data_IF_710098933837
#
_entry.id   IF_710098933837
#
_cell.length_a   1.000
_cell.length_b   1.000
_cell.length_c   1.000
_cell.angle_alpha   90.00
_cell.angle_beta   90.00
_cell.angle_gamma   90.00
#
_symmetry.space_group_name_H-M   'P 1'
#
loop_
_entity.id
_entity.type
_entity.pdbx_description
1 polymer ?
#
# COMPACT_ATOMS: atom_id res chain seq x y z
N UNK A 1 13.62 -1.20 -44.08
CA UNK A 1 13.39 -0.34 -43.23
C UNK A 1 13.05 -1.24 -42.05
N UNK A 2 12.19 -2.40 -42.20
CA UNK A 2 12.28 -3.16 -40.87
C UNK A 2 13.07 -3.52 -39.81
N UNK A 3 15.22 -3.60 -40.29
CA UNK A 3 15.95 -3.72 -39.19
C UNK A 3 16.38 -2.75 -38.36
N UNK A 4 16.08 -1.53 -38.71
CA UNK A 4 16.30 -0.10 -38.04
C UNK A 4 15.67 0.33 -37.11
N UNK A 5 14.12 -0.18 -36.61
CA UNK A 5 13.48 -0.33 -35.16
C UNK A 5 13.62 -1.13 -34.66
N UNK A 6 14.37 -2.53 -34.74
CA UNK A 6 14.94 -3.29 -33.61
C UNK A 6 16.37 -2.88 -32.95
N UNK A 7 16.88 -2.10 -33.85
CA UNK A 7 18.36 -1.81 -33.37
C UNK A 7 18.25 -0.36 -32.37
N UNK A 8 16.64 0.20 -32.77
CA UNK A 8 16.90 1.39 -31.38
C UNK A 8 16.24 1.10 -30.02
N UNK A 9 15.93 -0.35 -29.88
CA UNK A 9 14.81 -0.91 -29.18
C UNK A 9 16.04 -1.31 -27.95
N UNK A 10 17.45 -1.83 -28.67
CA UNK A 10 18.53 -2.24 -27.81
C UNK A 10 19.29 -1.74 -26.94
N UNK A 11 19.35 -0.11 -26.64
CA UNK A 11 19.74 0.71 -26.21
C UNK A 11 18.81 1.63 -25.21
N UNK A 12 17.71 1.17 -24.69
CA UNK A 12 16.76 2.00 -23.67
C UNK A 12 17.56 0.68 -22.24
N UNK A 13 18.26 0.98 -21.71
CA UNK A 13 18.98 1.09 -20.60
C UNK A 13 17.74 1.25 -18.87
N UNK A 14 18.30 0.10 -18.19
CA UNK A 14 17.36 0.42 -17.28
C UNK A 14 18.09 1.69 -15.97
N UNK A 15 17.48 2.05 -14.94
CA UNK A 15 18.47 3.02 -13.87
C UNK A 15 17.11 2.94 -12.68
N UNK A 16 17.53 2.89 -11.66
CA UNK A 16 17.48 3.57 -10.57
C UNK A 16 16.80 4.84 -9.99
N UNK A 17 15.27 4.99 -10.50
CA UNK A 17 14.47 6.03 -10.15
C UNK A 17 14.93 6.68 -9.33
N UNK A 18 15.74 6.61 -8.01
CA UNK A 18 15.99 7.34 -7.30
C UNK A 18 17.47 8.04 -7.46
N UNK A 19 18.04 7.42 -8.53
CA UNK A 19 19.20 8.43 -9.01
C UNK A 19 19.01 9.63 -9.86
N UNK A 20 17.56 9.61 -10.47
CA UNK A 20 17.01 10.65 -10.86
C UNK A 20 16.53 12.01 -9.99
N UNK A 21 16.10 11.32 -8.98
CA UNK A 21 16.19 12.38 -8.17
C UNK A 21 16.65 13.39 -7.14
N UNK A 22 17.82 12.80 -7.54
CA UNK A 22 19.16 13.03 -6.77
C UNK A 22 19.70 14.18 -8.29
N UNK A 23 19.11 13.99 -9.31
CA UNK A 23 19.33 14.63 -10.50
C UNK A 23 18.43 15.80 -10.71
N UNK A 24 17.61 16.16 -10.41
CA UNK A 24 16.18 16.37 -10.58
C UNK A 24 15.47 17.51 -9.40
N UNK A 25 15.69 18.37 -8.73
CA UNK A 25 15.29 19.20 -7.54
C UNK A 25 13.98 18.63 -7.25
N UNK A 26 12.96 19.14 -8.68
CA UNK A 26 11.37 18.69 -8.74
C UNK A 26 11.01 17.48 -8.64
N UNK A 27 11.81 16.45 -8.63
CA UNK A 27 11.50 15.11 -8.19
C UNK A 27 11.76 14.73 -6.66
N UNK A 28 12.98 15.47 -6.24
CA UNK A 28 13.69 15.29 -5.01
C UNK A 28 12.16 15.62 -4.34
N UNK A 29 11.49 17.05 -4.50
CA UNK A 29 10.85 18.27 -3.59
C UNK A 29 9.71 17.04 -3.35
N UNK A 30 8.84 16.59 -4.71
CA UNK A 30 8.05 15.85 -4.62
C UNK A 30 7.70 14.15 -3.65
N UNK A 31 9.23 13.68 -3.90
CA UNK A 31 9.43 12.92 -3.03
C UNK A 31 9.81 12.55 -1.85
N UNK A 32 10.27 13.85 -1.49
CA UNK A 32 10.04 14.33 -0.21
C UNK A 32 8.90 15.07 0.59
N UNK A 33 8.24 15.85 -0.13
CA UNK A 33 6.42 15.89 -0.01
C UNK A 33 6.19 14.37 0.07
N UNK A 34 5.81 13.44 -1.07
CA UNK A 34 4.87 12.24 -0.23
C UNK A 34 5.82 11.74 0.89
N UNK A 35 7.13 11.77 1.44
CA UNK A 35 7.60 11.23 2.53
C UNK A 35 7.07 11.82 3.69
N UNK A 36 6.71 13.10 3.70
CA UNK A 36 6.55 13.78 4.87
C UNK A 36 4.86 13.80 5.14
N UNK A 37 4.04 13.79 4.32
CA UNK A 37 2.62 13.58 4.26
C UNK A 37 1.99 12.04 4.59
N UNK A 38 2.90 11.37 3.99
CA UNK A 38 2.73 9.64 4.72
C UNK A 38 3.14 9.58 6.51
N UNK A 39 4.53 10.44 6.33
CA UNK A 39 4.44 10.09 7.78
C UNK A 39 3.93 10.46 8.77
N UNK A 40 3.44 12.07 8.50
CA UNK A 40 2.23 12.64 9.32
C UNK A 40 1.28 11.95 9.11
N UNK A 41 0.67 11.45 8.42
CA UNK A 41 -0.60 10.41 8.78
C UNK A 41 -0.61 9.65 9.60
N UNK A 42 0.78 8.94 9.82
CA UNK A 42 1.35 7.47 10.51
C UNK A 42 1.96 8.10 12.22
N UNK A 43 2.34 9.09 12.27
CA UNK A 43 2.69 10.09 13.52
C UNK A 43 1.43 10.49 14.27
N UNK A 44 0.34 11.44 13.24
CA UNK A 44 -0.27 12.46 13.59
C UNK A 44 -1.85 11.95 13.26
N UNK A 45 -2.25 10.70 12.97
CA UNK A 45 -3.29 10.02 12.48
C UNK A 45 -4.58 10.73 12.75
N UNK A 46 -5.81 11.43 12.02
CA UNK A 46 -7.05 12.05 12.57
C UNK A 46 -7.76 11.22 12.90
N UNK A 47 -8.88 11.21 13.88
CA UNK A 47 -9.73 10.27 14.18
C UNK A 47 -10.36 9.59 13.21
N UNK A 48 -11.01 9.41 12.06
CA UNK A 48 -11.26 8.15 11.33
C UNK A 48 -9.97 7.35 11.35
N UNK A 49 -9.25 8.02 11.30
CA UNK A 49 -7.79 6.26 11.03
C UNK A 49 -7.48 6.29 12.36
N UNK A 50 -7.51 6.57 12.98
CA UNK A 50 -7.58 5.91 14.42
C UNK A 50 -8.45 4.78 14.67
N UNK A 51 -9.51 5.08 14.55
CA UNK A 51 -10.93 4.19 14.77
C UNK A 51 -10.58 3.36 13.69
N UNK A 52 -10.71 3.36 12.56
CA UNK A 52 -10.36 2.05 11.88
C UNK A 52 -9.37 1.01 11.93
N UNK A 53 -8.27 1.88 12.56
CA UNK A 53 -6.90 0.65 12.48
C UNK A 53 -7.22 -0.04 13.85
N UNK A 54 -7.94 0.66 14.98
CA UNK A 54 -8.31 0.54 16.40
C UNK A 54 -8.65 -1.28 15.96
N UNK A 55 -10.23 -0.79 15.40
CA UNK A 55 -10.99 -2.22 15.12
C UNK A 55 -10.81 -2.83 14.16
N UNK A 56 -9.57 -2.68 12.95
CA UNK A 56 -9.15 -3.86 12.56
C UNK A 56 -7.99 -4.24 13.66
N UNK A 57 -7.41 -3.78 13.96
CA UNK A 57 -6.27 -4.06 14.95
C UNK A 57 -6.64 -5.22 15.86
N UNK A 58 -8.15 -4.97 16.37
CA UNK A 58 -8.92 -5.43 17.23
C UNK A 58 -9.59 -7.10 17.45
N UNK A 59 -9.57 -6.89 15.58
CA UNK A 59 -10.15 -8.05 15.01
C UNK A 59 -8.84 -8.98 15.01
N UNK A 60 -7.71 -9.02 14.59
CA UNK A 60 -5.92 -9.41 14.07
C UNK A 60 -5.59 -9.44 15.64
N UNK A 61 -5.78 -8.97 16.31
CA UNK A 61 -5.93 -9.19 17.81
C UNK A 61 -5.73 -10.71 18.18
N UNK A 62 -7.54 -10.75 17.69
CA UNK A 62 -8.36 -12.08 18.37
C UNK A 62 -7.84 -12.80 17.39
N UNK A 63 -7.71 -13.31 15.71
CA UNK A 63 -7.44 -13.96 14.95
C UNK A 63 -5.66 -14.64 15.80
N UNK A 64 -4.95 -13.70 15.70
CA UNK A 64 -3.57 -13.75 15.90
C UNK A 64 -3.47 -14.84 17.46
N UNK A 65 -4.38 -14.98 18.45
CA UNK A 65 -4.11 -15.50 19.39
C UNK A 65 -4.56 -16.66 19.53
N UNK A 66 -5.55 -16.77 18.71
CA UNK A 66 -6.23 -18.33 17.98
C UNK A 66 -5.26 -19.13 16.63
N UNK A 67 -4.16 -18.50 16.23
CA UNK A 67 -3.77 -19.16 15.24
C UNK A 67 -2.85 -19.97 16.25
N UNK A 68 -2.05 -21.35 15.47
CA UNK A 68 -0.79 -22.22 16.29
C UNK A 68 0.22 -21.50 16.18
N UNK A 69 1.22 -21.94 17.15
CA UNK A 69 2.16 -20.99 17.30
C UNK A 69 3.45 -21.25 15.96
N UNK A 70 3.23 -22.03 15.22
CA UNK A 70 3.71 -22.03 13.58
C UNK A 70 3.07 -21.21 12.61
N UNK A 71 2.30 -20.71 12.87
CA UNK A 71 1.20 -20.15 11.93
C UNK A 71 1.30 -18.50 12.69
N UNK A 72 1.34 -18.19 13.91
CA UNK A 72 1.79 -17.00 14.53
C UNK A 72 3.42 -16.61 13.96
N UNK A 73 4.20 -17.51 13.75
CA UNK A 73 5.30 -17.36 13.20
C UNK A 73 5.42 -16.96 11.88
N UNK A 74 4.63 -17.93 10.79
CA UNK A 74 4.55 -17.66 9.35
C UNK A 74 3.58 -16.24 9.23
N UNK A 75 2.30 -15.64 9.75
CA UNK A 75 1.69 -14.60 9.64
C UNK A 75 2.68 -13.31 9.97
N UNK A 76 3.78 -13.39 10.62
CA UNK A 76 4.48 -12.48 11.15
C UNK A 76 5.56 -12.37 10.58
N UNK A 77 6.51 -13.31 9.72
CA UNK A 77 7.71 -13.41 9.57
C UNK A 77 8.18 -12.32 8.83
N UNK A 78 7.41 -11.34 7.68
CA UNK A 78 7.77 -10.54 6.90
C UNK A 78 7.79 -9.04 8.01
N UNK A 79 7.92 -8.74 8.80
CA UNK A 79 7.77 -8.29 9.86
C UNK A 79 8.92 -7.97 10.92
N UNK A 80 8.58 -9.39 11.35
CA UNK A 80 9.49 -9.76 12.52
C UNK A 80 11.00 -10.12 11.87
N UNK A 81 11.02 -10.38 10.63
CA UNK A 81 12.18 -10.83 9.86
C UNK A 81 13.60 -9.94 9.95
N UNK A 82 14.86 -9.84 9.73
CA UNK A 82 16.03 -9.72 9.86
C UNK A 82 15.72 -7.88 8.91
N UNK A 83 16.47 -6.80 9.68
CA UNK A 83 15.82 -5.62 9.19
C UNK A 83 14.61 -5.13 8.09
N UNK A 84 13.64 -5.33 8.79
CA UNK A 84 11.99 -5.73 8.67
C UNK A 84 11.88 -4.23 10.09
N UNK A 85 10.64 -4.24 10.09
CA UNK A 85 10.33 -3.19 10.89
C UNK A 85 9.88 -3.57 12.52
N UNK A 86 9.90 -5.03 12.75
CA UNK A 86 10.07 -5.68 14.09
C UNK A 86 11.42 -6.14 14.26
N UNK A 87 12.17 -6.16 13.44
CA UNK A 87 13.31 -6.40 13.35
C UNK A 87 13.78 -6.98 15.37
N UNK A 88 14.32 -8.38 15.66
CA UNK A 88 14.92 -8.35 16.78
C UNK A 88 13.64 -8.76 17.51
N UNK A 89 12.10 -8.55 17.29
CA UNK A 89 10.97 -8.57 18.23
C UNK A 89 10.73 -10.23 17.82
N UNK A 90 9.74 -10.63 18.64
CA UNK A 90 8.95 -11.59 18.19
C UNK A 90 7.40 -11.82 18.50
N UNK A 91 6.57 -12.82 18.05
CA UNK A 91 5.32 -13.05 17.83
C UNK A 91 4.75 -12.48 19.02
N UNK A 92 5.20 -12.40 20.14
CA UNK A 92 4.67 -11.92 21.07
C UNK A 92 4.29 -10.29 21.19
N UNK A 93 6.01 -10.18 20.91
CA UNK A 93 5.64 -8.36 20.85
C UNK A 93 4.63 -8.08 19.82
N UNK A 94 3.74 -8.90 18.82
CA UNK A 94 3.15 -8.55 17.68
C UNK A 94 1.79 -8.15 18.25
N UNK A 95 1.56 -9.41 19.09
CA UNK A 95 1.03 -9.49 20.13
C UNK A 95 0.61 -8.29 20.87
N UNK A 96 1.26 -7.52 21.75
CA UNK A 96 1.42 -6.24 22.90
C UNK A 96 0.91 -5.01 21.21
N UNK A 97 1.57 -4.94 19.89
CA UNK A 97 1.90 -4.18 19.10
C UNK A 97 0.21 -3.91 18.77
N UNK A 98 -0.71 -5.11 18.27
CA UNK A 98 -2.05 -5.42 18.13
C UNK A 98 -2.93 -5.01 18.75
N UNK A 99 -2.71 -5.00 20.53
CA UNK A 99 -3.23 -4.78 21.76
C UNK A 99 -3.27 -3.18 21.71
N UNK A 100 -2.38 -2.42 21.36
CA UNK A 100 -1.65 -1.06 21.69
C UNK A 100 -3.04 -0.35 20.83
N UNK A 101 -2.79 -0.66 19.29
CA UNK A 101 -3.54 -0.20 18.18
C UNK A 101 -5.13 0.07 18.53
N UNK A 102 -5.45 -1.53 19.25
CA UNK A 102 -6.44 -1.56 19.41
C UNK A 102 -7.23 -0.91 20.33
N UNK A 103 -6.34 0.05 20.93
CA UNK A 103 -6.99 0.50 22.23
C UNK A 103 -6.90 2.34 21.86
N UNK A 104 -7.06 1.79 20.97
CA UNK A 104 -7.25 3.56 19.99
C UNK A 104 -6.82 4.87 20.46
N UNK A 105 -6.09 5.19 21.40
CA UNK A 105 -5.21 6.54 22.14
C UNK A 105 -5.14 7.26 20.99
N UNK A 106 -5.55 8.63 21.46
CA UNK A 106 -4.69 9.56 21.37
C UNK A 106 -4.13 10.29 22.74
N UNK A 107 -2.81 11.04 21.50
CA UNK A 107 -1.63 11.34 22.30
C UNK A 107 -1.08 11.77 23.47
N UNK A 108 -1.75 11.14 24.44
CA UNK A 108 -1.34 11.62 25.82
C UNK A 108 -1.25 10.23 27.11
N UNK A 109 -1.82 9.32 26.43
CA UNK A 109 -1.62 8.41 27.13
C UNK A 109 0.09 7.42 26.80
N UNK A 110 0.65 7.53 27.88
CA UNK A 110 2.33 6.64 27.95
C UNK A 110 1.67 4.90 27.17
N UNK A 111 0.90 4.56 27.09
CA UNK A 111 0.48 3.15 26.69
C UNK A 111 -0.29 3.49 25.03
N UNK A 112 -0.15 5.09 24.48
CA UNK A 112 -0.74 4.82 22.94
C UNK A 112 -0.01 4.47 21.52
N UNK A 113 -0.79 3.72 20.86
CA UNK A 113 -0.08 3.30 20.01
C UNK A 113 1.58 4.11 19.15
N UNK A 114 2.14 3.90 18.75
CA UNK A 114 3.44 4.01 18.09
C UNK A 114 2.98 4.28 16.82
N UNK A 115 3.73 5.56 15.67
CA UNK A 115 3.50 5.06 14.19
C UNK A 115 3.89 4.07 13.94
N UNK A 116 4.76 3.35 14.48
CA UNK A 116 5.41 2.05 13.79
C UNK A 116 4.93 1.17 13.96
N UNK A 117 3.89 0.83 15.46
CA UNK A 117 2.72 0.26 15.59
C UNK A 117 1.70 0.12 14.61
N UNK A 118 1.08 1.68 14.28
CA UNK A 118 0.41 1.44 12.93
C UNK A 118 1.06 1.00 11.56
N UNK A 119 2.07 1.24 11.58
CA UNK A 119 2.99 0.72 10.46
C UNK A 119 2.69 -0.65 10.24
N UNK A 120 3.12 -1.50 11.67
CA UNK A 120 3.00 -2.80 11.56
C UNK A 120 2.02 -3.67 11.28
N UNK A 121 0.76 -2.96 12.15
CA UNK A 121 -0.58 -3.34 11.86
C UNK A 121 -1.04 -3.09 9.99
N UNK A 122 -0.51 -2.37 9.51
CA UNK A 122 -1.04 -1.82 8.19
C UNK A 122 -0.19 -3.33 6.97
N UNK A 123 1.05 -3.21 7.87
CA UNK A 123 2.30 -4.14 7.07
C UNK A 123 0.98 -5.54 6.91
N UNK A 124 0.68 -5.67 8.20
CA UNK A 124 0.13 -7.11 8.29
C UNK A 124 -1.15 -7.63 7.39
N UNK A 125 -2.01 -6.32 7.63
CA UNK A 125 -3.06 -6.46 6.43
C UNK A 125 -2.67 -6.31 5.00
N UNK A 126 -1.51 -5.85 4.60
CA UNK A 126 -0.83 -6.02 2.78
C UNK A 126 -0.17 -7.74 2.83
N UNK A 127 0.62 -8.40 3.89
CA UNK A 127 0.55 -8.95 4.19
C UNK A 127 -0.29 -10.72 3.99
N UNK A 128 -1.40 -9.98 5.14
CA UNK A 128 -2.91 -10.86 4.73
C UNK A 128 -3.73 -11.11 3.47
N UNK A 129 -3.66 -9.74 2.42
CA UNK A 129 -4.08 -9.51 1.38
C UNK A 129 -2.64 -10.71 0.40
N UNK A 130 -1.56 -10.32 0.40
CA UNK A 130 -1.06 -11.19 -0.67
C UNK A 130 -0.96 -12.58 -0.14
N UNK A 131 -1.65 -13.16 1.01
CA UNK A 131 -1.51 -14.85 0.85
C UNK A 131 -2.60 -15.23 -0.04
N UNK A 132 -3.79 -14.12 0.03
CA UNK A 132 -5.01 -14.60 -0.85
C UNK A 132 -4.27 -14.12 -2.70
N UNK A 133 -3.83 -13.06 -2.86
CA UNK A 133 -3.29 -12.85 -4.21
C UNK A 133 -2.74 -13.63 -4.34
N UNK A 134 -1.26 -14.16 -3.91
CA UNK A 134 -0.51 -15.33 -4.23
C UNK A 134 0.36 -16.38 -3.69
N UNK A 135 -0.85 -17.48 -3.57
CA UNK A 135 -0.65 -18.50 -2.92
C UNK A 135 0.32 -19.03 -2.38
N UNK A 136 1.96 -18.65 -2.80
CA UNK A 136 3.14 -19.40 -2.53
C UNK A 136 3.68 -18.57 -1.40
N UNK A 137 3.23 -17.48 -1.02
CA UNK A 137 3.22 -16.91 0.20
C UNK A 137 2.67 -16.99 1.73
N UNK A 138 2.32 -18.07 1.82
CA UNK A 138 1.89 -18.72 2.78
C UNK A 138 1.18 -20.23 2.28
N UNK A 139 1.32 -21.17 3.25
CA UNK A 139 1.32 -22.42 3.41
C UNK A 139 -0.12 -22.71 3.95
N UNK A 140 -0.68 -23.81 3.35
CA UNK A 140 -2.03 -23.97 3.12
C UNK A 140 -2.38 -24.53 4.25
N UNK A 141 -1.68 -24.82 5.51
CA UNK A 141 -1.89 -24.43 6.50
C UNK A 141 -2.49 -22.82 7.71
N UNK A 142 -1.65 -22.03 7.37
CA UNK A 142 -1.98 -20.77 7.44
C UNK A 142 -3.03 -20.02 7.30
N UNK A 143 -3.45 -20.34 5.65
CA UNK A 143 -4.41 -19.80 5.46
C UNK A 143 -5.99 -20.53 5.81
N UNK A 144 -6.16 -21.90 6.04
CA UNK A 144 -7.08 -22.61 7.04
C UNK A 144 -6.83 -22.46 7.80
N UNK A 145 -6.46 -22.26 8.86
CA UNK A 145 -6.45 -21.64 10.10
C UNK A 145 -7.09 -19.99 10.40
N UNK A 146 -6.63 -19.07 8.78
CA UNK A 146 -7.04 -17.89 9.03
C UNK A 146 -8.46 -17.79 8.56
N UNK A 147 -8.82 -18.25 7.66
CA UNK A 147 -9.91 -18.24 7.09
C UNK A 147 -11.25 -19.25 8.33
N UNK A 148 -10.50 -19.98 8.78
CA UNK A 148 -11.51 -21.10 10.26
C UNK A 148 -11.78 -19.43 10.97
N UNK A 149 -10.83 -18.82 11.49
CA UNK A 149 -11.11 -17.83 12.36
C UNK A 149 -11.36 -16.43 12.28
N UNK A 150 -11.53 -16.09 10.90
CA UNK A 150 -12.13 -15.09 10.14
C UNK A 150 -13.89 -15.56 10.20
N UNK A 151 -14.21 -16.78 9.57
CA UNK A 151 -15.46 -17.13 9.45
C UNK A 151 -15.97 -17.16 10.96
N UNK A 152 -15.34 -18.10 11.85
CA UNK A 152 -15.71 -18.01 13.44
C UNK A 152 -16.13 -16.51 14.15
N UNK A 153 -15.36 -15.63 13.53
CA UNK A 153 -16.16 -14.00 13.55
C UNK A 153 -16.92 -13.71 12.79
N UNK A 154 -17.28 -14.33 12.04
CA UNK A 154 -18.35 -13.64 11.29
C UNK A 154 -18.21 -13.22 10.18
N UNK A 155 -16.85 -13.08 9.92
CA UNK A 155 -16.50 -12.48 8.62
C UNK A 155 -16.08 -12.96 6.81
N UNK A 156 -16.08 -11.91 6.25
CA UNK A 156 -16.33 -12.60 5.28
C UNK A 156 -15.35 -13.06 4.72
N UNK A 157 -14.88 -14.40 4.19
CA UNK A 157 -13.16 -14.83 3.42
C UNK A 157 -13.72 -14.88 2.36
N UNK A 158 -12.80 -14.17 1.49
CA UNK A 158 -12.72 -14.15 0.12
C UNK A 158 -12.89 -15.49 -1.03
N UNK A 159 -13.68 -15.36 -1.93
CA UNK A 159 -14.18 -16.35 -2.60
C UNK A 159 -12.90 -16.27 -4.07
N UNK A 160 -12.65 -17.74 -4.87
CA UNK A 160 -11.60 -17.75 -5.80
C UNK A 160 -12.09 -16.35 -6.85
N UNK A 161 -13.49 -15.99 -6.74
CA UNK A 161 -13.98 -15.09 -7.68
C UNK A 161 -13.03 -13.68 -7.22
N UNK A 162 -13.15 -13.17 -5.77
CA UNK A 162 -12.97 -11.66 -5.33
C UNK A 162 -11.32 -11.67 -5.55
N UNK A 163 -10.60 -13.47 -5.32
CA UNK A 163 -9.18 -12.96 -5.57
C UNK A 163 -8.45 -12.92 -6.75
N UNK A 164 -9.38 -13.66 -7.85
CA UNK A 164 -8.86 -13.08 -9.11
C UNK A 164 -9.16 -11.92 -9.42
N UNK A 165 -10.21 -11.24 -9.05
CA UNK A 165 -10.47 -9.60 -9.44
C UNK A 165 -9.41 -8.86 -8.43
N UNK A 166 -9.08 -9.44 -7.56
CA UNK A 166 -8.03 -8.56 -7.26
C UNK A 166 -7.09 -8.62 -7.55
N UNK A 167 -6.64 -9.67 -7.89
CA UNK A 167 -5.42 -9.53 -9.35
C UNK A 167 -5.31 -9.20 -10.21
N UNK A 168 -6.93 -8.80 -11.05
CA UNK A 168 -7.24 -8.21 -11.68
C UNK A 168 -6.87 -6.19 -12.34
N UNK A 169 -7.56 -6.11 -10.88
CA UNK A 169 -7.77 -4.55 -10.53
C UNK A 169 -6.53 -4.33 -9.42
N UNK A 170 -5.91 -4.51 -8.72
CA UNK A 170 -4.47 -4.37 -7.70
C UNK A 170 -3.18 -5.10 -8.38
N UNK A 171 -2.98 -5.65 -9.50
CA UNK A 171 -2.23 -6.54 -9.90
C UNK A 171 -0.95 -5.69 -10.35
N UNK A 172 -0.07 -6.38 -10.58
CA UNK A 172 1.05 -5.48 -11.06
C UNK A 172 1.16 -4.96 -12.72
N UNK A 173 -0.11 -5.34 -13.53
CA UNK A 173 -0.07 -5.08 -14.84
C UNK A 173 -0.95 -4.21 -15.00
N UNK A 174 -1.93 -3.72 -13.96
CA UNK A 174 -3.06 -2.74 -14.12
C UNK A 174 -2.72 -1.71 -12.89
N UNK A 175 -1.13 -1.29 -12.14
CA UNK A 175 -1.25 -0.32 -11.35
C UNK A 175 0.20 -0.04 -12.07
N UNK A 176 0.82 1.30 -12.42
CA UNK A 176 1.92 1.53 -13.37
C UNK A 176 3.09 1.24 -12.09
N UNK A 177 4.42 1.37 -12.47
CA UNK A 177 5.06 0.89 -14.18
C UNK A 177 4.77 -0.57 -13.55
N UNK A 178 4.52 -0.79 -15.56
CA UNK A 178 4.59 -2.60 -15.89
C UNK A 178 5.12 -3.28 -14.84
N UNK A 179 5.20 -4.63 -13.94
CA UNK A 179 6.14 -4.96 -13.54
C UNK A 179 7.27 -6.08 -14.18
N UNK A 180 6.82 -6.73 -15.24
CA UNK A 180 6.98 -7.37 -16.35
C UNK A 180 7.70 -6.67 -17.24
N UNK A 181 7.07 -5.26 -17.90
CA UNK A 181 7.58 -4.87 -19.14
C UNK A 181 8.39 -3.62 -18.61
N UNK A 182 8.33 -2.97 -17.69
CA UNK A 182 9.00 -1.69 -17.20
C UNK A 182 10.23 -1.83 -16.23
N UNK A 183 10.32 -3.16 -15.61
CA UNK A 183 10.75 -3.24 -14.05
C UNK A 183 11.73 -4.59 -14.13
N UNK A 184 13.02 -4.14 -13.54
CA UNK A 184 14.22 -4.74 -13.78
C UNK A 184 14.67 -5.62 -11.92
N UNK A 185 14.66 -6.21 -11.23
CA UNK A 185 15.13 -6.07 -9.77
C UNK A 185 16.93 -5.94 -9.77
N UNK A 186 17.37 -5.12 -8.96
CA UNK A 186 18.54 -5.13 -8.82
C UNK A 186 19.94 -6.40 -8.67
N UNK A 187 20.98 -6.24 -9.22
CA UNK A 187 21.53 -7.68 -9.20
C UNK A 187 21.99 -7.96 -7.35
N UNK A 188 22.10 -6.80 -6.48
CA UNK A 188 22.35 -6.18 -5.44
C UNK A 188 21.46 -7.26 -4.90
N UNK A 189 20.15 -6.66 -5.02
CA UNK A 189 19.18 -7.16 -4.19
C UNK A 189 18.66 -8.52 -4.72
N UNK A 190 19.13 -9.00 -5.99
CA UNK A 190 19.13 -10.85 -6.44
C UNK A 190 20.68 -11.66 -5.22
N UNK A 191 21.39 -10.90 -4.88
CA UNK A 191 22.36 -11.28 -4.26
C UNK A 191 22.05 -11.18 -2.62
N UNK A 192 21.22 -10.48 -2.50
CA UNK A 192 20.97 -10.46 -0.58
C UNK A 192 21.40 -9.13 -0.40
N UNK A 193 21.74 -7.82 -1.21
CA UNK A 193 22.57 -6.94 -0.71
C UNK A 193 21.50 -6.05 -0.98
N UNK A 194 20.01 -6.05 0.21
CA UNK A 194 19.69 -5.09 0.44
C UNK A 194 19.52 -4.17 1.16
N UNK A 195 19.89 -2.44 0.82
CA UNK A 195 20.03 -1.38 1.12
C UNK A 195 18.71 -1.40 2.48
N UNK A 196 19.12 -0.89 3.30
CA UNK A 196 18.35 0.13 4.56
C UNK A 196 17.71 1.34 3.50
N UNK A 197 16.29 1.43 3.88
CA UNK A 197 15.76 2.75 3.01
C UNK A 197 14.80 3.04 4.34
N UNK A 198 14.18 4.43 3.97
CA UNK A 198 12.97 4.94 4.65
C UNK A 198 12.56 6.17 3.93
N UNK A 199 11.12 5.88 3.25
CA UNK A 199 10.57 7.07 2.52
C UNK A 199 10.73 6.40 1.40
N UNK A 200 10.29 7.97 0.79
CA UNK A 200 10.14 7.07 -0.93
C UNK A 200 11.26 7.90 -0.87
N UNK A 201 12.29 7.69 -2.65
CA UNK A 201 13.71 7.61 -2.68
C UNK A 201 14.68 8.00 -0.94
N UNK A 202 14.28 7.08 -0.09
CA UNK A 202 14.99 7.57 0.85
C UNK A 202 15.14 8.53 1.66
N UNK A 203 14.33 9.29 1.47
CA UNK A 203 13.95 10.91 2.50
C UNK A 203 13.19 10.82 3.34
N UNK A 204 12.36 9.52 3.93
CA UNK A 204 11.90 9.43 5.43
C UNK A 204 12.62 10.19 6.34
N UNK A 205 13.97 10.03 6.45
CA UNK A 205 14.66 10.64 7.69
C UNK A 205 14.75 12.16 7.65
N UNK A 206 14.91 12.60 6.22
CA UNK A 206 14.55 14.27 6.01
C UNK A 206 13.16 14.56 6.57
N UNK A 207 12.14 13.93 6.02
CA UNK A 207 10.29 14.09 6.73
C UNK A 207 10.35 13.57 8.02
N UNK A 208 10.41 12.66 8.58
CA UNK A 208 11.09 12.94 10.20
C UNK A 208 11.64 14.02 10.75
N UNK A 209 12.40 15.05 9.92
CA UNK A 209 13.14 16.44 10.91
C UNK A 209 12.04 17.41 10.93
N UNK A 210 11.33 17.19 9.21
CA UNK A 210 10.67 18.21 8.93
C UNK A 210 9.20 18.48 10.08
N UNK A 211 8.67 16.97 9.64
CA UNK A 211 8.00 16.89 10.95
C UNK A 211 8.31 16.64 12.68
N UNK A 212 9.45 17.81 13.15
CA UNK A 212 9.67 17.09 14.24
C UNK A 212 9.64 15.86 15.01
N UNK A 213 9.98 14.99 14.47
CA UNK A 213 9.89 13.66 15.32
C UNK A 213 11.39 13.60 16.00
N UNK A 214 11.30 12.94 17.09
CA UNK A 214 12.70 12.76 17.60
C UNK A 214 13.20 11.77 17.38
N UNK A 215 14.58 11.58 17.43
CA UNK A 215 15.35 9.90 16.59
C UNK A 215 14.59 8.79 17.16
N UNK A 216 14.55 8.80 18.24
CA UNK A 216 13.91 7.71 19.41
C UNK A 216 12.10 6.80 19.04
N UNK A 217 11.70 8.20 18.26
CA UNK A 217 10.22 8.26 18.33
C UNK A 217 9.93 7.67 16.73
N UNK A 218 11.07 7.87 16.03
CA UNK A 218 10.88 7.43 14.17
C UNK A 218 10.67 6.32 13.86
N UNK A 219 9.70 6.03 12.77
CA UNK A 219 9.54 4.49 12.22
C UNK A 219 11.10 4.06 11.59
N UNK A 220 11.21 3.27 11.86
CA UNK A 220 12.49 2.34 11.51
C UNK A 220 12.84 2.46 9.99
N UNK A 221 13.97 2.75 9.78
CA UNK A 221 14.84 1.91 8.35
C UNK A 221 14.19 0.33 8.30
N UNK A 222 14.15 0.27 6.72
CA UNK A 222 13.56 -1.28 6.48
C UNK A 222 14.31 -1.73 5.02
N UNK A 223 14.06 -3.30 5.07
CA UNK A 223 15.05 -3.15 3.54
C UNK A 223 13.49 -3.95 3.08
N UNK A 224 13.47 -3.33 1.70
CA UNK A 224 13.07 -4.06 0.35
C UNK A 224 13.64 -3.77 -1.10
N UNK A 225 13.24 -4.99 -1.87
CA UNK A 225 13.40 -5.48 -2.86
C UNK A 225 13.91 -3.77 -3.67
N UNK A 226 14.95 -3.37 -4.32
CA UNK A 226 15.44 -2.58 -5.51
C UNK A 226 14.84 -2.96 -7.03
N UNK A 227 14.07 -1.82 -7.76
CA UNK A 227 13.81 -2.38 -8.92
C UNK A 227 14.56 -1.06 -9.76
N UNK A 228 15.26 -1.41 -10.44
CA UNK A 228 15.82 -0.29 -11.98
C UNK A 228 14.30 -0.11 -12.82
N UNK A 229 14.24 0.63 -13.05
CA UNK A 229 12.71 1.15 -14.15
C UNK A 229 13.45 1.41 -15.39
N UNK A 230 12.91 1.06 -16.79
CA UNK A 230 13.07 1.58 -17.96
C UNK A 230 13.71 3.39 -18.03
N UNK A 231 14.57 3.39 -18.83
CA UNK A 231 15.06 4.90 -18.36
C UNK A 231 14.51 6.28 -19.24
N UNK A 232 14.15 5.29 -20.11
CA UNK A 232 12.65 6.27 -20.71
C UNK A 232 11.24 7.06 -20.19
N UNK A 233 10.99 5.55 -19.38
CA UNK A 233 9.92 5.91 -17.84
C UNK A 233 10.59 7.21 -16.92
N UNK A 234 11.48 6.98 -16.58
CA UNK A 234 11.98 7.53 -15.11
C UNK A 234 12.14 8.97 -15.77
N UNK A 235 13.11 9.21 -17.20
CA UNK A 235 13.50 10.44 -17.53
C UNK A 235 11.85 10.97 -17.86
N UNK A 236 10.91 10.68 -18.42
CA UNK A 236 9.79 11.22 -19.44
C UNK A 236 8.40 11.70 -17.81
N UNK A 237 8.47 10.92 -16.92
CA UNK A 237 8.08 11.50 -15.61
C UNK A 237 8.38 11.99 -14.36
N UNK A 238 8.04 13.04 -14.18
CA UNK A 238 8.47 14.02 -13.20
C UNK A 238 8.33 13.30 -11.63
N UNK A 239 6.80 12.68 -11.35
CA UNK A 239 6.68 11.99 -9.95
C UNK A 239 7.77 11.18 -9.88
N UNK A 240 8.30 10.73 -8.50
CA UNK A 240 9.17 9.68 -8.10
C UNK A 240 8.66 8.25 -8.66
N UNK A 241 9.41 7.65 -9.02
CA UNK A 241 8.79 6.26 -9.18
C UNK A 241 9.76 5.22 -8.29
N UNK A 242 9.07 4.34 -7.62
CA UNK A 242 9.71 3.20 -6.63
C UNK A 242 10.17 1.59 -7.52
N UNK A 243 8.97 1.24 -7.90
CA UNK A 243 8.68 0.47 -8.39
C UNK A 243 9.37 -1.33 -8.01
N UNK A 244 8.41 -1.09 -6.65
CA UNK A 244 8.31 -2.35 -5.38
C UNK A 244 6.95 -1.94 -5.56
N UNK A 245 6.37 -3.26 -6.09
CA UNK A 245 5.06 -3.39 -5.55
C UNK A 245 4.45 -4.96 -4.80
N UNK A 246 5.31 -4.90 -3.47
CA UNK A 246 4.49 -5.79 -2.70
C UNK A 246 3.70 -5.42 -1.35
N UNK A 247 2.32 -5.83 -1.47
CA UNK A 247 1.60 -5.15 -0.36
C UNK A 247 1.31 -3.86 -0.84
N UNK A 248 -0.40 -3.79 -1.93
CA UNK A 248 -0.23 -2.76 -2.77
C UNK A 248 -1.32 -2.45 -2.43
N UNK A 249 -1.83 -1.39 -2.82
CA UNK A 249 -3.20 -0.80 -1.79
C UNK A 249 -4.55 -1.63 -2.13
N UNK A 250 -4.57 -2.43 -3.08
CA UNK A 250 -5.52 -3.34 -3.20
C UNK A 250 -5.57 -4.78 -2.33
N UNK A 251 -4.41 -4.98 -1.74
CA UNK A 251 -4.12 -6.45 -1.04
C UNK A 251 -4.50 -5.81 0.30
N UNK A 252 -3.76 -4.79 0.84
CA UNK A 252 -4.26 -3.91 2.18
C UNK A 252 -5.58 -3.37 2.36
N UNK A 253 -6.93 -3.04 1.34
CA UNK A 253 -7.46 -2.48 1.53
C UNK A 253 -8.38 -3.40 1.37
N UNK A 254 -8.49 -4.68 0.91
CA UNK A 254 -9.40 -5.57 0.97
C UNK A 254 -8.94 -6.50 1.94
N UNK A 255 -8.27 -6.48 2.57
CA UNK A 255 -7.37 -7.48 4.19
C UNK A 255 -8.71 -6.36 5.08
N UNK A 256 -8.58 -4.70 5.02
CA UNK A 256 -8.96 -4.29 5.88
C UNK A 256 -10.37 -4.19 5.97
N UNK A 257 -10.90 -4.17 4.95
CA UNK A 257 -12.48 -4.49 4.44
C UNK A 257 -12.64 -5.91 5.00
N UNK A 258 -12.32 -6.92 4.98
CA UNK A 258 -12.56 -8.14 5.14
C UNK A 258 -12.35 -7.73 7.17
N UNK A 259 -11.54 -7.07 7.71
CA UNK A 259 -11.40 -7.06 9.39
C UNK A 259 -12.40 -6.28 9.88
N UNK A 260 -13.35 -5.21 9.06
CA UNK A 260 -13.82 -4.39 9.49
C UNK A 260 -15.17 -5.15 9.20
N UNK A 261 -15.43 -6.49 9.09
CA UNK A 261 -17.04 -6.60 8.46
C UNK A 261 -17.63 -6.39 7.76
N UNK A 262 -16.98 -5.57 6.36
CA UNK A 262 -17.97 -5.29 5.22
C UNK A 262 -17.90 -6.43 4.33
N UNK A 263 -19.54 -6.57 4.01
CA UNK A 263 -19.88 -7.69 3.49
C UNK A 263 -19.08 -7.89 1.94
N UNK A 264 -19.19 -9.20 1.57
CA UNK A 264 -18.02 -9.58 0.30
C UNK A 264 -18.30 -8.68 -0.54
N UNK A 265 -19.81 -8.32 -1.00
CA UNK A 265 -20.03 -7.31 -2.08
C UNK A 265 -19.26 -6.00 -2.41
N UNK A 266 -19.56 -5.37 -0.72
CA UNK A 266 -18.79 -3.94 -0.51
C UNK A 266 -17.73 -3.96 -0.14
N UNK A 267 -16.73 -4.89 -0.45
CA UNK A 267 -15.33 -5.12 -0.06
C UNK A 267 -15.01 -4.45 -1.23
N UNK A 268 -13.64 -3.89 -1.19
CA UNK A 268 -12.55 -3.18 -2.48
C UNK A 268 -13.09 -3.71 -4.19
N UNK A 269 -12.58 -5.53 -3.88
CA UNK A 269 -12.70 -6.14 -4.52
C UNK A 269 -14.02 -6.54 -5.64
N UNK A 270 -15.22 -6.83 -4.67
CA UNK A 270 -16.68 -6.70 -4.76
C UNK A 270 -17.30 -5.83 -5.04
N UNK A 271 -16.65 -4.51 -5.12
CA UNK A 271 -17.22 -2.58 -5.72
C UNK A 271 -16.81 -2.91 -6.88
N UNK A 272 -15.59 -3.45 -7.04
CA UNK A 272 -15.20 -3.07 -8.36
C UNK A 272 -15.72 -4.08 -9.37
N UNK A 273 -15.92 -5.15 -9.02
CA UNK A 273 -16.56 -6.62 -9.67
C UNK A 273 -17.80 -6.06 -10.23
N UNK A 274 -18.66 -5.43 -9.24
CA UNK A 274 -20.04 -4.89 -10.18
C UNK A 274 -19.74 -3.96 -10.90
N UNK A 275 -19.02 -3.05 -10.97
CA UNK A 275 -18.50 -2.19 -11.81
C UNK A 275 -18.13 -2.30 -13.08
N UNK A 276 -17.45 -3.50 -12.97
CA UNK A 276 -16.75 -3.98 -14.33
C UNK A 276 -18.15 -4.88 -14.97
N UNK A 277 -18.83 -5.57 -14.25
CA UNK A 277 -20.44 -6.09 -14.79
C UNK A 277 -20.88 -5.65 -15.62
N UNK A 278 -20.81 -4.37 -16.18
CA UNK A 278 -21.76 -3.49 -16.90
C UNK A 278 -21.87 -4.20 -18.29
N UNK A 279 -22.15 -4.98 -18.98
CA UNK A 279 -22.69 -4.82 -20.19
C UNK A 279 -23.51 -4.03 -20.63
N UNK A 280 -23.71 -3.08 -21.31
CA UNK A 280 -24.07 -2.31 -22.50
C UNK A 280 -25.19 -1.66 -21.98
N UNK A 281 -25.62 -1.02 -20.76
CA UNK A 281 -26.87 -0.20 -20.92
C UNK A 281 -26.97 0.79 -19.24
N UNK A 282 -25.80 0.40 -18.23
CA UNK A 282 -26.09 0.79 -17.53
C UNK A 282 -24.85 1.85 -16.97
N UNK A 283 -25.37 2.48 -15.82
CA UNK A 283 -24.75 3.95 -15.48
C UNK A 283 -23.61 3.43 -14.63
N UNK A 284 -22.30 3.78 -14.29
CA UNK A 284 -21.43 3.40 -13.22
C UNK A 284 -21.80 3.83 -11.91
N UNK A 285 -21.96 2.35 -11.72
CA UNK A 285 -22.21 2.87 -10.08
C UNK A 285 -20.92 2.99 -9.33
N UNK A 286 -20.80 4.07 -9.17
CA UNK A 286 -19.76 4.60 -7.57
C UNK A 286 -19.52 4.15 -6.41
N UNK A 287 -18.58 3.48 -6.35
CA UNK A 287 -18.61 2.82 -4.86
C UNK A 287 -18.87 3.63 -3.48
N UNK A 288 -18.92 4.46 -3.54
CA UNK A 288 -19.49 6.15 -2.44
C UNK A 288 -20.95 6.23 -2.64
N UNK A 289 -21.45 5.60 -3.80
CA UNK A 289 -22.96 5.92 -3.94
C UNK A 289 -23.69 5.25 -3.34
N UNK A 290 -25.04 5.70 -2.23
CA UNK A 290 -25.61 5.51 -1.43
C UNK A 290 -24.91 4.66 -0.33
N UNK A 291 -23.63 5.66 0.11
CA UNK A 291 -23.33 4.89 1.19
C UNK A 291 -23.44 6.52 2.14
N UNK A 292 -23.68 6.14 3.60
CA UNK A 292 -23.67 7.47 4.41
C UNK A 292 -22.56 8.34 4.37
N UNK A 293 -22.12 9.52 5.16
CA UNK A 293 -21.31 10.29 5.11
C UNK A 293 -19.95 10.01 5.95
N UNK A 294 -20.46 8.82 7.18
CA UNK A 294 -19.76 8.18 8.16
C UNK A 294 -19.15 7.15 7.34
N UNK A 295 -20.17 6.43 6.07
CA UNK A 295 -18.99 5.11 5.81
C UNK A 295 -18.12 5.83 4.86
N UNK A 296 -18.34 7.07 4.04
CA UNK A 296 -17.56 7.71 3.39
C UNK A 296 -15.95 8.12 3.78
N UNK A 297 -16.24 8.48 5.23
CA UNK A 297 -15.14 9.08 5.93
C UNK A 297 -14.20 8.33 6.28
N UNK A 298 -15.10 6.88 6.85
CA UNK A 298 -14.27 5.29 6.94
C UNK A 298 -13.58 5.00 5.91
N UNK A 299 -14.08 5.08 4.45
CA UNK A 299 -13.07 4.92 3.24
C UNK A 299 -12.35 5.56 3.37
N UNK A 300 -12.08 6.79 2.99
CA UNK A 300 -11.27 7.79 2.83
C UNK A 300 -9.95 7.77 4.17
N UNK A 301 -10.28 7.12 5.27
CA UNK A 301 -9.75 6.74 6.03
C UNK A 301 -8.53 5.57 6.11
N UNK A 302 -9.22 4.77 5.31
CA UNK A 302 -8.44 3.12 4.89
C UNK A 302 -7.50 3.76 3.94
N UNK A 303 -8.44 4.10 2.83
CA UNK A 303 -7.59 4.82 2.16
C UNK A 303 -6.49 5.54 1.99
N UNK A 304 -6.40 6.79 3.22
CA UNK A 304 -5.22 7.51 3.87
C UNK A 304 -4.26 6.65 4.56
N UNK A 305 -5.03 5.14 5.42
CA UNK A 305 -4.24 4.56 5.82
C UNK A 305 -2.72 3.91 4.95
N UNK A 306 -3.58 3.16 4.03
CA UNK A 306 -2.90 2.28 3.35
C UNK A 306 -1.84 3.17 2.10
N UNK A 307 -2.25 4.69 2.10
CA UNK A 307 -1.51 5.44 1.31
C UNK A 307 -0.41 5.96 2.19
N UNK A 308 -0.36 6.29 3.26
CA UNK A 308 0.14 6.66 4.12
C UNK A 308 1.24 5.43 4.84
N UNK A 309 1.02 4.47 4.62
CA UNK A 309 2.17 3.50 4.92
C UNK A 309 2.97 3.26 3.54
N UNK A 310 2.46 2.82 2.51
CA UNK A 310 3.50 2.93 1.25
C UNK A 310 4.36 3.76 1.14
N UNK A 311 3.79 4.92 0.80
CA UNK A 311 4.47 6.33 0.83
C UNK A 311 5.75 6.37 1.67
N UNK A 312 5.03 6.70 3.13
CA UNK A 312 5.74 7.05 4.14
C UNK A 312 6.94 5.87 4.74
N UNK A 313 6.49 4.46 4.53
CA UNK A 313 8.35 4.00 4.23
C UNK A 313 8.77 3.62 2.69
N UNK A 314 8.38 4.36 1.71
CA UNK A 314 8.60 4.36 0.78
C UNK A 314 8.57 3.24 0.21
N UNK A 315 7.55 1.94 0.20
CA UNK A 315 6.75 0.94 -1.14
C UNK A 315 6.81 1.03 -2.08
N UNK A 316 5.99 2.23 -1.88
CA UNK A 316 5.23 2.95 -3.49
C UNK A 316 5.45 4.39 -3.49
N UNK A 317 5.22 4.60 -4.55
CA UNK A 317 5.19 6.40 -4.68
C UNK A 317 3.47 6.65 -4.91
N UNK A 318 3.55 7.99 -5.14
CA UNK A 318 1.77 8.28 -5.21
C UNK A 318 1.24 8.11 -6.91
N UNK A 319 1.96 7.83 -7.81
CA UNK A 319 1.62 7.63 -9.32
C UNK A 319 1.08 5.91 -8.92
N UNK A 320 1.88 5.23 -8.38
CA UNK A 320 2.04 3.70 -7.75
C UNK A 320 0.80 3.17 -7.06
N UNK A 321 0.20 4.26 -6.29
CA UNK A 321 -1.19 4.32 -5.36
C UNK A 321 -2.24 4.70 -5.76
N UNK A 322 -2.36 5.89 -6.36
CA UNK A 322 -3.27 6.50 -6.91
C UNK A 322 -4.55 5.70 -7.64
N UNK A 323 -4.05 4.70 -8.87
CA UNK A 323 -5.23 4.21 -8.56
C UNK A 323 -5.86 2.90 -8.59
N UNK A 324 -5.41 2.18 -7.10
CA UNK A 324 -6.11 1.60 -6.30
C UNK A 324 -6.46 2.62 -5.38
N UNK A 325 -6.52 3.69 -4.73
CA UNK A 325 -7.28 4.76 -3.87
C UNK A 325 -8.52 5.07 -4.70
N UNK A 326 -8.05 5.62 -5.81
CA UNK A 326 -9.52 6.23 -6.81
C UNK A 326 -10.01 4.97 -6.73
N UNK A 327 -10.30 3.76 -7.39
CA UNK A 327 -11.06 2.49 -7.59
C UNK A 327 -11.01 2.23 -6.18
N UNK A 328 -10.63 2.53 -5.05
CA UNK A 328 -11.27 2.16 -3.68
C UNK A 328 -12.35 3.39 -3.38
N UNK A 329 -12.19 4.70 -3.49
CA UNK A 329 -12.91 5.67 -3.00
C UNK A 329 -14.20 5.90 -4.82
N UNK A 330 -14.08 5.24 -5.27
CA UNK A 330 -15.14 5.25 -6.35
C UNK A 330 -15.15 6.10 -7.63
N UNK A 331 -13.54 6.20 -7.87
CA UNK A 331 -13.38 7.23 -9.43
C UNK A 331 -12.79 6.20 -10.00
N UNK A 332 -12.35 6.33 -11.32
CA UNK A 332 -11.70 5.42 -11.72
C UNK A 332 -11.43 6.32 -13.14
N UNK A 333 -10.15 6.17 -13.43
CA UNK A 333 -9.08 6.28 -14.68
C UNK A 333 -9.21 5.42 -15.68
N UNK A 334 -9.69 4.54 -15.52
CA UNK A 334 -9.46 3.87 -16.77
C UNK A 334 -10.99 3.94 -17.44
N UNK A 335 -12.13 4.49 -16.96
CA UNK A 335 -13.11 4.88 -17.81
C UNK A 335 -13.03 5.82 -19.24
N UNK A 336 -14.07 5.43 -20.59
CA UNK A 336 -13.75 5.95 -21.86
C UNK A 336 -13.89 7.28 -21.74
N UNK A 337 -12.66 7.29 -22.06
CA UNK A 337 -12.63 9.08 -22.30
C UNK A 337 -11.06 9.63 -21.82
N UNK A 338 -11.04 8.89 -20.05
CA UNK A 338 -10.13 9.65 -19.42
C UNK A 338 -8.61 9.09 -19.62
N UNK A 339 -8.26 7.40 -19.73
CA UNK A 339 -7.30 7.39 -20.14
C UNK A 339 -7.06 6.99 -21.63
N UNK A 340 -6.17 7.97 -22.63
CA UNK A 340 -6.45 7.79 -23.88
C UNK A 340 -5.61 6.51 -24.68
N UNK A 341 -5.52 5.71 -25.68
CA UNK A 341 -4.81 4.76 -25.93
C UNK A 341 -3.53 4.56 -26.15
N UNK A 342 -2.90 5.65 -25.91
CA UNK A 342 -1.31 5.67 -25.45
C UNK A 342 -0.85 5.99 -24.06
N UNK A 343 -1.60 5.94 -23.25
CA UNK A 343 -1.53 6.02 -21.67
C UNK A 343 -1.70 5.09 -21.34
N UNK A 344 -1.20 4.46 -20.41
CA UNK A 344 -0.89 2.79 -19.79
C UNK A 344 -1.44 2.95 -17.94
N UNK A 345 -0.97 4.35 -17.68
CA UNK A 345 -1.22 4.19 -16.32
C UNK A 345 -1.40 5.57 -15.42
N UNK A 346 -1.44 5.39 -14.56
CA UNK A 346 -1.46 7.09 -13.63
C UNK A 346 -0.17 7.90 -13.82
N UNK A 347 0.76 7.55 -13.58
CA UNK A 347 2.09 8.48 -14.06
C UNK A 347 1.95 9.15 -15.65
N UNK A 348 0.99 8.41 -16.59
CA UNK A 348 1.05 9.20 -17.60
C UNK A 348 -0.09 10.58 -17.84
N UNK A 349 -0.76 10.21 -16.80
CA UNK A 349 -1.96 11.49 -16.58
C UNK A 349 -1.47 12.40 -15.64
N UNK A 350 -1.34 11.80 -14.29
CA UNK A 350 -1.23 12.27 -13.32
C UNK A 350 0.90 12.76 -12.87
N UNK A 351 1.88 12.48 -13.82
CA UNK A 351 3.21 12.17 -13.68
C UNK A 351 4.08 13.12 -13.17
N UNK A 352 3.29 14.26 -13.48
CA UNK A 352 4.10 15.89 -13.92
C UNK A 352 3.39 16.76 -12.16
N UNK A 353 3.42 15.52 -11.13
CA UNK A 353 2.87 15.99 -9.58
C UNK A 353 1.85 15.89 -9.30
N UNK A 354 0.68 15.98 -10.15
CA UNK A 354 -0.29 15.77 -9.76
C UNK A 354 -1.10 14.71 -8.73
N UNK A 355 -0.46 13.39 -9.16
CA UNK A 355 -0.48 12.39 -8.46
C UNK A 355 -0.13 12.88 -6.65
N UNK A 356 0.65 13.64 -6.48
CA UNK A 356 1.52 13.88 -5.24
C UNK A 356 0.71 14.93 -4.60
N UNK A 357 0.11 15.87 -5.36
CA UNK A 357 -0.94 16.64 -4.79
C UNK A 357 -2.60 15.93 -4.84
N UNK A 358 -2.77 14.84 -5.26
CA UNK A 358 -3.49 14.45 -4.65
C UNK A 358 -3.79 13.39 -3.40
N UNK A 359 -2.75 12.68 -3.63
CA UNK A 359 -2.31 11.82 -2.54
C UNK A 359 -2.27 12.50 -1.23
N UNK A 360 -1.30 13.23 -1.48
CA UNK A 360 -0.99 14.31 -0.25
C UNK A 360 -2.50 14.66 0.75
N UNK A 361 -3.54 15.95 -0.56
CA UNK A 361 -4.97 16.37 0.38
C UNK A 361 -5.48 15.20 0.92
N UNK A 362 -5.73 13.78 0.58
CA UNK A 362 -6.07 12.60 1.21
C UNK A 362 -5.45 12.56 2.53
N UNK A 363 -3.79 12.43 2.58
CA UNK A 363 -3.76 11.90 3.63
C UNK A 363 -3.46 13.65 4.89
N UNK A 364 -3.45 14.72 4.22
CA UNK A 364 -3.39 15.82 5.20
C UNK A 364 -5.09 15.79 5.59
N UNK A 365 -6.07 15.38 4.87
CA UNK A 365 -7.09 15.38 5.43
C UNK A 365 -7.83 14.45 6.84
N UNK A 366 -7.23 13.51 6.67
CA UNK A 366 -7.09 12.36 7.64
C UNK A 366 -5.86 12.43 8.41
N UNK A 367 -4.96 13.29 8.66
CA UNK A 367 -4.21 14.05 9.83
C UNK A 367 -4.77 14.80 10.70
N UNK A 368 -4.21 14.81 12.26
CA UNK A 368 -4.09 16.03 12.60
C UNK A 368 -3.24 16.91 12.83
N UNK A 369 -3.33 18.38 13.15
CA UNK A 369 -2.88 19.61 12.36
C UNK A 369 -1.38 19.45 12.71
#
# INVERSE_FOLDING_TARGET
>A
MLQRQHAVHSQLGYVDPATQSALRSQTMDLAVKQSVEGRRALYSPGAALIKELGAAAKVLHLIFLKLSPESQEEIGAHLLGKGRLMDGKTSADLVEVLQRVSKGGTSMETESASATDRAVVIGLMGDIGGFYTTPVNATEKLISELNLQLTALGLYVPSRLDIQSMKDAGGSGAVGPDKRAERKIKAETLRGEIPFRTGVHNTGREADKMLNILPEDRIPENRWAVFDIRTPRVKETTEPLVGHMSGSPAEILQAWDMLRGERGEDQYVGSLARNNSFSNDEEFVNPMSGKTSSDQTQRYARAAGASAFLLGLGYHTAVEVLEGTLGYTGQSIRTEGVLSQSQRDAGDLFGQGAATDLISELLTANSEF
#
